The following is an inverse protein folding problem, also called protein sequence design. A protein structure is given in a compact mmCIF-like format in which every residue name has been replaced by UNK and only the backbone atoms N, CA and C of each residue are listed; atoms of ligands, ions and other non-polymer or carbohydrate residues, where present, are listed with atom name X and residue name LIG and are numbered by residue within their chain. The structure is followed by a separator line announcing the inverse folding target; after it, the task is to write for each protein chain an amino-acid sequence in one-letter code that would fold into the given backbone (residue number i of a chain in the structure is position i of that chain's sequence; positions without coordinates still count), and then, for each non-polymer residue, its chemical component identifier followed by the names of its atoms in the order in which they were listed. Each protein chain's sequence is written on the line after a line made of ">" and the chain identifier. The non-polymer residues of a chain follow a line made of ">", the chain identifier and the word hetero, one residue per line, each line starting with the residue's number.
data_IF_716868669620
#
_entry.id   IF_716868669620
#
_cell.length_a   1.000
_cell.length_b   1.000
_cell.length_c   1.000
_cell.angle_alpha   90.00
_cell.angle_beta   90.00
_cell.angle_gamma   90.00
#
_symmetry.space_group_name_H-M   'P 1'
#
loop_
_entity.id
_entity.type
_entity.pdbx_description
1 polymer ?
#
# COMPACT_ATOMS: atom_id res chain seq x y z
N UNK A 1 -6.93 11.26 6.13
CA UNK A 1 -6.17 10.76 6.20
C UNK A 1 -5.02 9.92 5.40
N UNK A 2 -3.63 10.10 5.64
CA UNK A 2 -2.60 9.15 4.95
C UNK A 2 -2.54 7.47 5.33
N UNK A 3 -2.00 7.03 4.06
CA UNK A 3 -2.11 5.50 4.51
C UNK A 3 -1.01 5.14 3.17
N UNK A 4 -0.31 3.72 3.63
CA UNK A 4 0.42 3.56 2.55
C UNK A 4 -0.06 2.79 2.21
N UNK A 5 -0.71 2.54 0.68
CA UNK A 5 -1.20 1.50 0.31
C UNK A 5 -0.15 0.96 -1.06
N UNK A 6 0.02 -0.74 -0.91
CA UNK A 6 0.98 -1.25 -1.40
C UNK A 6 0.11 -2.34 -1.87
N UNK A 7 0.24 -2.91 -3.28
CA UNK A 7 -0.03 -3.91 -4.11
C UNK A 7 0.52 -5.16 -3.73
N UNK A 8 -0.74 -6.27 -3.74
CA UNK A 8 -0.49 -7.83 -3.26
C UNK A 8 0.92 -8.25 -4.19
N UNK A 9 1.00 -7.93 -5.20
CA UNK A 9 2.57 -8.85 -5.77
C UNK A 9 3.56 -8.06 -5.23
N UNK A 10 3.56 -6.84 -4.78
CA UNK A 10 4.94 -6.25 -4.36
C UNK A 10 5.40 -6.80 -2.37
N UNK A 11 4.30 -7.24 -2.10
CA UNK A 11 4.09 -8.13 -0.69
C UNK A 11 4.72 -9.57 -0.94
N UNK A 12 4.54 -9.83 -2.09
CA UNK A 12 4.49 -11.47 -2.11
C UNK A 12 6.06 -11.74 -2.93
N UNK A 13 6.73 -10.20 -3.70
CA UNK A 13 7.37 -10.22 -4.52
C UNK A 13 9.07 -9.91 -2.66
N UNK A 14 8.48 -9.28 -1.75
CA UNK A 14 9.39 -8.89 -0.62
C UNK A 14 9.29 -10.64 0.50
N UNK A 15 8.28 -11.45 0.16
CA UNK A 15 8.35 -12.44 0.54
C UNK A 15 9.56 -13.30 0.18
N UNK A 16 9.41 -13.84 -0.89
CA UNK A 16 10.52 -14.56 -1.86
C UNK A 16 11.58 -14.21 -1.66
N UNK A 17 11.86 -12.40 -2.05
CA UNK A 17 13.54 -12.36 -1.54
C UNK A 17 13.75 -12.10 -0.67
N UNK A 18 13.21 -12.25 0.96
CA UNK A 18 13.55 -12.40 2.21
C UNK A 18 14.20 -14.43 2.44
N UNK A 19 13.40 -15.32 1.56
CA UNK A 19 13.55 -16.46 1.73
C UNK A 19 15.15 -16.76 1.21
N UNK A 20 16.05 -17.53 2.02
CA UNK A 20 16.84 -17.84 1.79
C UNK A 20 18.38 -16.47 1.76
N UNK A 21 17.76 -15.59 1.97
CA UNK A 21 18.85 -14.48 2.51
C UNK A 21 18.88 -14.15 3.76
N UNK A 22 20.46 -15.03 3.66
CA UNK A 22 21.35 -14.72 5.52
C UNK A 22 21.17 -13.69 5.58
N UNK A 23 21.10 -12.40 5.11
CA UNK A 23 21.27 -11.53 5.57
C UNK A 23 19.83 -10.74 6.61
N UNK A 24 18.20 -11.62 5.98
CA UNK A 24 17.16 -10.86 6.51
C UNK A 24 16.97 -11.86 7.93
N UNK A 25 17.58 -12.79 8.04
CA UNK A 25 17.25 -13.89 9.77
C UNK A 25 17.32 -12.97 10.55
N UNK A 26 16.05 -12.87 11.18
CA UNK A 26 16.16 -12.12 12.50
C UNK A 26 15.44 -10.96 12.44
N UNK A 27 15.36 -10.37 11.08
CA UNK A 27 15.06 -8.86 11.19
C UNK A 27 13.88 -8.93 10.86
N UNK A 28 13.32 -7.43 10.94
CA UNK A 28 11.85 -6.80 10.58
C UNK A 28 12.28 -5.79 9.29
N UNK A 29 11.13 -5.99 8.17
CA UNK A 29 11.27 -5.40 7.48
C UNK A 29 10.15 -5.05 7.50
N UNK A 30 9.76 -3.10 6.95
CA UNK A 30 8.69 -2.22 6.71
C UNK A 30 8.42 -2.14 5.24
N UNK A 31 7.60 -3.13 4.50
CA UNK A 31 6.98 -3.70 3.06
C UNK A 31 5.67 -2.86 2.51
N UNK A 32 6.20 -1.59 1.98
CA UNK A 32 4.86 -0.49 1.88
C UNK A 32 5.90 0.32 0.75
N UNK A 33 5.34 1.51 0.02
CA UNK A 33 5.44 1.59 -1.17
C UNK A 33 6.46 3.09 -0.74
N UNK A 34 6.28 3.30 0.72
CA UNK A 34 6.87 4.51 1.02
C UNK A 34 6.69 6.07 0.49
N UNK A 35 5.50 6.03 0.11
CA UNK A 35 4.44 7.32 -0.61
C UNK A 35 3.10 7.27 0.19
N UNK A 36 2.63 8.08 1.27
CA UNK A 36 1.32 8.07 1.48
C UNK A 36 0.78 8.85 0.81
N UNK A 37 -0.96 8.03 0.63
CA UNK A 37 -2.27 8.84 -0.22
C UNK A 37 -3.56 8.60 0.71
N UNK A 38 -3.82 9.38 0.65
CA UNK A 38 -5.33 9.99 1.42
C UNK A 38 -6.62 9.15 1.30
N UNK A 39 -7.00 8.61 2.13
CA UNK A 39 -8.17 7.36 2.21
C UNK A 39 -9.20 7.99 0.54
N UNK A 40 -9.50 9.23 1.44
CA UNK A 40 -10.56 10.39 0.12
C UNK A 40 -9.82 9.91 -1.03
N UNK A 41 -8.41 10.04 -1.74
CA UNK A 41 -8.25 10.04 -2.77
C UNK A 41 -8.21 8.72 -3.33
N UNK A 42 -7.67 7.70 -2.63
CA UNK A 42 -8.49 6.52 -2.94
C UNK A 42 -9.46 6.22 -3.43
N UNK A 43 -10.63 6.80 -2.94
CA UNK A 43 -11.83 6.48 -3.15
C UNK A 43 -12.77 7.43 -4.07
N UNK A 44 -11.97 8.56 -4.01
CA UNK A 44 -12.08 9.08 -5.10
C UNK A 44 -11.61 8.75 -6.57
N UNK A 45 -10.22 8.03 -6.27
CA UNK A 45 -10.28 7.34 -7.63
C UNK A 45 -10.66 6.29 -7.99
N UNK A 46 -11.28 5.23 -7.15
CA UNK A 46 -12.11 4.20 -7.80
C UNK A 46 -13.11 4.76 -8.18
N UNK A 47 -13.58 5.87 -7.85
CA UNK A 47 -15.04 6.23 -8.41
C UNK A 47 -14.89 6.83 -9.84
N UNK A 48 -14.04 7.25 -9.59
CA UNK A 48 -13.54 7.83 -10.93
C UNK A 48 -13.58 6.78 -12.30
N UNK A 49 -12.85 5.85 -11.74
CA UNK A 49 -12.35 4.59 -12.67
C UNK A 49 -13.59 3.69 -12.68
N UNK A 50 -14.52 3.51 -11.97
CA UNK A 50 -15.69 2.88 -12.03
C UNK A 50 -17.02 3.70 -12.44
N UNK A 51 -16.92 4.96 -12.98
CA UNK A 51 -17.84 5.88 -13.24
C UNK A 51 -18.91 6.11 -12.08
N UNK A 52 -19.22 5.34 -10.98
CA UNK A 52 -20.45 5.31 -10.24
C UNK A 52 -19.52 5.13 -8.87
N UNK A 53 -20.97 5.34 -7.78
CA UNK A 53 -20.90 5.50 -6.27
C UNK A 53 -21.02 6.92 -5.87
N UNK A 54 -21.14 6.78 -4.52
CA UNK A 54 -21.45 8.02 -3.33
C UNK A 54 -20.92 8.00 -2.84
N UNK A 55 -19.10 8.60 -2.95
CA UNK A 55 -18.47 8.41 -0.87
C UNK A 55 -18.90 9.03 0.05
N UNK A 56 -18.95 8.82 1.13
CA UNK A 56 -19.73 9.41 2.37
C UNK A 56 -18.63 9.86 3.14
N UNK A 57 -17.75 10.87 2.60
CA UNK A 57 -15.96 11.59 3.46
C UNK A 57 -17.16 11.66 4.34
N UNK A 58 -16.33 11.42 5.87
CA UNK A 58 -16.29 11.95 7.02
C UNK A 58 -17.45 11.28 7.90
N UNK A 59 -18.06 10.37 7.40
CA UNK A 59 -19.01 9.75 7.91
C UNK A 59 -19.12 9.21 9.63
N UNK A 60 -17.44 8.49 9.32
CA UNK A 60 -16.98 7.79 10.81
C UNK A 60 -15.96 8.32 11.22
N UNK A 61 -16.78 8.77 12.78
CA UNK A 61 -15.08 8.97 13.57
C UNK A 61 -13.84 8.61 13.60
N UNK A 62 -12.85 9.35 13.64
CA UNK A 62 -11.48 8.83 14.00
C UNK A 62 -11.54 7.62 15.06
N UNK A 63 -11.22 6.57 15.15
CA UNK A 63 -10.41 6.15 16.42
C UNK A 63 -9.96 6.62 17.15
N UNK A 64 -10.04 6.81 18.64
CA UNK A 64 -9.15 6.92 19.73
C UNK A 64 -7.66 6.31 19.25
N UNK A 65 -6.70 7.24 19.29
CA UNK A 65 -5.00 6.93 18.85
C UNK A 65 -5.09 6.27 17.65
N UNK A 66 -5.55 6.53 16.58
CA UNK A 66 -5.70 6.34 15.00
C UNK A 66 -4.85 7.53 14.41
N UNK A 67 -3.74 6.88 13.62
CA UNK A 67 -2.64 8.01 13.53
C UNK A 67 -3.45 8.50 11.85
N UNK A 68 -3.55 9.96 11.92
CA UNK A 68 -3.66 10.61 10.52
C UNK A 68 -3.01 10.55 9.35
N UNK A 69 -1.26 10.35 9.64
CA UNK A 69 -0.65 10.41 8.94
C UNK A 69 0.18 8.45 9.47
N UNK A 70 0.61 7.89 8.35
CA UNK A 70 1.07 6.13 8.81
C UNK A 70 1.17 6.35 7.16
N UNK A 71 2.20 6.20 7.06
CA UNK A 71 3.40 5.11 6.04
C UNK A 71 4.67 4.75 6.56
N UNK A 72 5.14 3.25 5.31
CA UNK A 72 6.26 2.78 6.13
C UNK A 72 7.92 3.39 5.32
N UNK A 73 8.66 3.44 6.15
CA UNK A 73 10.27 3.35 6.08
C UNK A 73 10.79 2.27 5.26
N UNK A 74 11.13 2.41 3.84
CA UNK A 74 11.32 1.14 2.92
C UNK A 74 12.60 1.02 2.89
N UNK A 75 13.64 1.94 3.57
CA UNK A 75 14.73 1.91 2.55
C UNK A 75 15.81 0.85 3.73
N UNK A 76 15.18 -0.11 4.39
CA UNK A 76 16.12 -1.35 4.45
C UNK A 76 15.64 -2.19 4.19
N UNK A 77 14.47 -2.67 3.63
CA UNK A 77 13.73 -3.41 2.44
C UNK A 77 14.70 -3.36 1.13
N UNK A 78 15.06 -2.14 1.06
CA UNK A 78 15.92 -2.03 -0.43
C UNK A 78 17.19 -2.16 -0.34
N UNK A 79 18.08 -2.11 0.71
CA UNK A 79 19.49 -2.20 1.20
C UNK A 79 19.60 -3.86 1.24
N UNK A 80 19.02 -4.30 2.25
CA UNK A 80 19.00 -5.39 2.70
C UNK A 80 18.61 -6.42 1.42
N UNK A 81 17.19 -6.77 1.08
CA UNK A 81 16.54 -7.83 -0.26
C UNK A 81 16.72 -7.14 -1.68
N UNK A 82 17.07 -5.76 -1.58
CA UNK A 82 17.15 -5.64 -2.85
C UNK A 82 16.00 -5.34 -3.37
N UNK A 83 14.72 -4.77 -2.81
CA UNK A 83 12.91 -5.22 -2.91
C UNK A 83 12.94 -3.52 -3.20
N UNK A 84 12.05 -3.37 -4.01
CA UNK A 84 11.27 -2.35 -4.03
C UNK A 84 9.90 -2.26 -4.72
N UNK A 85 8.64 -1.39 -4.23
CA UNK A 85 7.53 -1.66 -5.07
C UNK A 85 8.05 -1.50 -6.34
N UNK A 86 7.00 -1.78 -7.65
CA UNK A 86 6.59 -1.95 -8.43
C UNK A 86 5.22 -1.54 -9.60
N UNK A 87 4.46 -2.01 -8.47
CA UNK A 87 3.11 -1.51 -8.78
C UNK A 87 2.54 0.11 -8.58
N UNK A 88 2.51 1.11 -8.86
CA UNK A 88 2.07 1.84 -8.19
C UNK A 88 0.54 2.05 -8.44
N UNK A 89 0.15 3.39 -7.60
CA UNK A 89 -1.34 3.08 -7.00
C UNK A 89 -2.65 3.14 -8.20
N UNK A 90 -1.89 3.97 -9.35
CA UNK A 90 -3.30 3.48 -10.11
C UNK A 90 -3.25 1.97 -10.98
N UNK A 91 -2.06 1.31 -10.98
CA UNK A 91 -2.11 0.44 -12.09
C UNK A 91 -2.81 -0.54 -11.13
N UNK A 92 -2.38 -0.78 -9.90
CA UNK A 92 -3.16 -1.46 -8.58
C UNK A 92 -4.67 -1.22 -8.31
N UNK A 93 -4.75 -0.11 -8.78
CA UNK A 93 -6.51 -0.02 -8.43
C UNK A 93 -6.97 -0.31 -9.78
N UNK A 94 -6.02 -0.10 -10.96
CA UNK A 94 -7.03 -0.80 -12.34
C UNK A 94 -7.22 -2.44 -12.01
N UNK A 95 -6.65 -2.90 -11.67
CA UNK A 95 -5.77 -4.63 -11.55
C UNK A 95 -6.75 -5.06 -10.28
N UNK A 96 -7.59 -4.24 -9.08
CA UNK A 96 -8.24 -4.61 -8.55
C UNK A 96 -9.46 -4.55 -9.00
N UNK A 97 -10.04 -3.30 -9.57
CA UNK A 97 -11.19 -3.34 -10.43
C UNK A 97 -11.34 -4.28 -11.58
N UNK A 98 -10.18 -4.58 -12.48
CA UNK A 98 -10.65 -5.63 -13.59
C UNK A 98 -11.06 -6.78 -12.73
N UNK A 99 -10.39 -7.26 -11.55
CA UNK A 99 -10.58 -8.56 -11.07
C UNK A 99 -12.28 -8.34 -10.60
N UNK A 100 -13.02 -7.72 -9.96
CA UNK A 100 -13.83 -7.44 -9.77
C UNK A 100 -15.24 -7.25 -10.63
N UNK A 101 -14.84 -6.96 -11.74
CA UNK A 101 -15.62 -6.26 -12.75
C UNK A 101 -16.54 -8.00 -13.63
#
# INVERSE_FOLDING_TARGET
>A
QLRDFCFISDIVDAIFLSIGNDYAYGEVFNIATGEPNSVRNIVSTIQEKIGSGAPQFGKFEYRVGENMLLFAEISKAKRILGWKPRVGLNEGLDRVISYYK
#
